data_IF_157067304826
#
_entry.id   IF_157067304826
#
_cell.length_a   1.000
_cell.length_b   1.000
_cell.length_c   1.000
_cell.angle_alpha   90.00
_cell.angle_beta   90.00
_cell.angle_gamma   90.00
#
_symmetry.space_group_name_H-M   'P 1'
#
loop_
_entity.id
_entity.type
_entity.pdbx_description
1 polymer ?
#
# COMPACT_ATOMS: atom_id res chain seq x y z
N UNK A 1 -15.90 -23.30 0.31
CA UNK A 1 -15.53 -23.29 -1.61
C UNK A 1 -14.64 -22.57 -1.86
N UNK A 2 -13.88 -22.74 -2.44
CA UNK A 2 -12.97 -21.41 -3.41
C UNK A 2 -13.15 -21.62 -4.33
N UNK A 3 -13.87 -21.08 -5.11
CA UNK A 3 -14.35 -21.16 -6.64
C UNK A 3 -13.41 -20.29 -6.85
N UNK A 4 -12.03 -20.76 -7.34
CA UNK A 4 -11.07 -20.61 -7.93
C UNK A 4 -12.02 -20.75 -10.07
N UNK A 5 -11.89 -19.52 -10.67
CA UNK A 5 -12.03 -19.83 -11.71
C UNK A 5 -10.54 -19.46 -12.94
N UNK A 6 -10.95 -21.39 -13.57
CA UNK A 6 -9.61 -20.77 -14.42
C UNK A 6 -9.23 -19.98 -15.36
N UNK A 7 -10.14 -18.96 -15.46
CA UNK A 7 -9.68 -17.94 -16.12
C UNK A 7 -9.27 -16.38 -15.50
N UNK A 8 -9.43 -16.46 -14.16
CA UNK A 8 -8.57 -15.31 -13.32
C UNK A 8 -7.28 -14.40 -13.73
N UNK A 9 -7.12 -13.39 -14.59
CA UNK A 9 -6.12 -12.39 -14.82
C UNK A 9 -5.90 -12.19 -13.40
N UNK A 10 -4.07 -12.83 -13.11
CA UNK A 10 -3.55 -12.13 -11.94
C UNK A 10 -2.05 -12.16 -12.19
N UNK A 11 -1.90 -10.56 -11.22
CA UNK A 11 -0.10 -10.15 -12.15
C UNK A 11 0.70 -11.18 -10.01
N UNK A 12 1.48 -12.16 -10.25
CA UNK A 12 2.19 -12.34 -8.93
C UNK A 12 2.78 -11.15 -8.64
N UNK A 13 2.60 -10.90 -7.35
CA UNK A 13 3.44 -9.70 -6.65
C UNK A 13 4.60 -10.62 -6.51
N UNK A 14 5.90 -9.31 -6.08
CA UNK A 14 7.10 -10.24 -5.74
C UNK A 14 7.10 -10.53 -4.74
N UNK A 15 7.73 -11.55 -4.14
CA UNK A 15 7.76 -11.86 -2.44
C UNK A 15 7.94 -11.03 -1.49
N UNK A 16 8.30 -10.17 -1.84
CA UNK A 16 8.97 -8.71 -0.99
C UNK A 16 8.04 -7.53 -1.75
N UNK A 17 6.70 -7.47 -2.06
CA UNK A 17 5.99 -6.91 -2.81
C UNK A 17 6.55 -5.40 -2.34
N UNK A 18 7.11 -4.12 -2.93
CA UNK A 18 7.57 -3.69 -2.55
C UNK A 18 6.98 -2.36 -1.88
N UNK A 19 7.35 -1.51 -0.87
CA UNK A 19 6.54 -0.18 -0.70
C UNK A 19 5.96 0.64 -1.93
N UNK A 20 6.75 0.83 -2.62
CA UNK A 20 6.54 1.54 -3.86
C UNK A 20 5.40 0.97 -4.56
N UNK A 21 5.36 -0.51 -4.81
CA UNK A 21 4.34 -1.34 -5.81
C UNK A 21 3.06 -1.33 -4.82
N UNK A 22 3.34 -1.38 -3.88
CA UNK A 22 1.76 -1.11 -2.94
C UNK A 22 1.53 -0.07 -2.97
N UNK A 23 1.93 1.18 -2.41
CA UNK A 23 1.73 2.50 -3.25
C UNK A 23 1.33 2.90 -4.24
N UNK A 24 1.81 2.15 -5.82
CA UNK A 24 1.18 2.55 -6.96
C UNK A 24 -0.04 1.74 -7.19
N UNK A 25 0.13 0.62 -6.70
CA UNK A 25 -1.44 -0.50 -6.67
C UNK A 25 -2.85 0.57 -6.01
N UNK A 26 -1.92 0.94 -4.80
CA UNK A 26 -3.26 1.88 -3.74
C UNK A 26 -3.48 3.20 -4.39
N UNK A 27 -2.58 3.97 -5.12
CA UNK A 27 -2.76 4.62 -5.72
C UNK A 27 -3.50 4.80 -6.94
N UNK A 28 -3.38 3.64 -7.80
CA UNK A 28 -4.27 3.44 -9.00
C UNK A 28 -5.37 3.17 -8.41
N UNK A 29 -5.81 2.62 -7.28
CA UNK A 29 -7.36 2.13 -6.80
C UNK A 29 -7.88 3.06 -5.80
N UNK A 30 -7.91 4.67 -6.32
CA UNK A 30 -8.12 5.54 -6.07
C UNK A 30 -9.53 5.49 -6.96
N UNK A 31 -9.84 4.61 -7.16
CA UNK A 31 -11.46 3.70 -7.57
C UNK A 31 -11.94 2.67 -7.05
N UNK A 32 -11.52 3.05 -5.73
CA UNK A 32 -12.38 1.82 -4.46
C UNK A 32 -13.31 2.51 -4.32
N UNK A 33 -14.86 2.19 -3.37
CA UNK A 33 -15.69 3.01 -3.51
C UNK A 33 -15.45 3.29 -2.09
N UNK A 34 -14.25 3.40 -1.11
CA UNK A 34 -13.88 3.67 -0.07
C UNK A 34 -12.34 4.47 -0.38
N UNK A 35 -12.50 5.58 0.34
CA UNK A 35 -10.94 6.48 0.18
C UNK A 35 -9.74 5.65 0.86
N UNK A 36 -10.83 4.63 1.74
CA UNK A 36 -9.57 3.95 2.48
C UNK A 36 -8.25 3.75 1.99
N UNK A 37 -8.30 3.59 1.03
CA UNK A 37 -7.07 2.99 0.24
C UNK A 37 -5.92 4.04 0.15
N UNK A 38 -6.81 4.51 -0.98
CA UNK A 38 -6.12 6.25 -0.73
C UNK A 38 -5.27 7.34 0.11
N UNK A 39 -6.07 6.91 1.56
CA UNK A 39 -5.72 7.36 2.79
C UNK A 39 -4.21 6.90 3.04
N UNK A 40 -4.34 5.10 3.61
CA UNK A 40 -3.39 4.78 3.67
C UNK A 40 -2.04 4.85 3.36
N UNK A 41 -2.20 4.90 2.15
CA UNK A 41 -0.86 5.26 0.97
C UNK A 41 -0.46 6.41 0.65
N UNK A 42 -1.17 7.76 1.28
CA UNK A 42 -1.03 8.92 1.32
C UNK A 42 -0.52 8.90 3.00
N UNK A 43 -0.84 8.19 4.11
CA UNK A 43 -0.18 8.02 5.34
C UNK A 43 1.40 6.92 5.35
N UNK A 44 1.18 6.24 4.39
CA UNK A 44 2.66 5.40 4.20
C UNK A 44 3.09 6.47 3.59
N UNK A 45 3.36 7.41 2.32
CA UNK A 45 4.15 8.09 1.77
C UNK A 45 4.43 8.85 2.15
N UNK A 46 3.58 9.77 3.82
CA UNK A 46 4.44 10.79 4.73
C UNK A 46 5.44 10.26 5.71
N UNK A 47 4.89 8.85 6.37
CA UNK A 47 5.76 8.50 6.87
C UNK A 47 6.92 7.74 6.08
N UNK A 48 7.25 7.87 4.96
CA UNK A 48 8.49 7.17 4.13
C UNK A 48 9.12 8.43 3.58
N UNK A 49 9.05 9.76 3.91
CA UNK A 49 9.11 10.94 2.77
C UNK A 49 9.72 11.72 4.74
N UNK A 50 9.07 11.27 6.07
CA UNK A 50 9.13 11.68 7.39
C UNK A 50 10.72 10.94 7.56
N UNK A 51 10.68 9.31 7.05
CA UNK A 51 11.92 8.70 7.83
C UNK A 51 13.38 8.86 6.51
N UNK A 52 13.02 9.58 5.49
CA UNK A 52 13.93 10.01 4.73
C UNK A 52 14.55 11.31 4.80
N UNK A 53 13.68 12.12 5.56
CA UNK A 53 13.78 13.31 6.26
C UNK A 53 14.89 13.08 7.32
N UNK A 54 14.53 12.24 8.20
CA UNK A 54 15.29 12.30 9.79
C UNK A 54 16.67 12.03 9.42
N UNK A 55 16.52 11.04 8.54
CA UNK A 55 18.06 10.14 7.66
C UNK A 55 18.58 11.52 7.23
N UNK A 56 18.03 12.31 6.75
CA UNK A 56 18.97 13.87 6.21
C UNK A 56 19.84 14.14 7.03
N UNK A 57 18.85 14.61 8.34
CA UNK A 57 18.82 15.80 9.57
C UNK A 57 20.11 15.15 10.14
N UNK A 58 20.55 13.97 10.11
CA UNK A 58 21.89 13.22 11.02
C UNK A 58 23.44 14.17 9.91
N UNK A 59 23.13 14.10 8.72
CA UNK A 59 24.41 14.62 8.08
C UNK A 59 24.21 16.01 8.67
N UNK A 60 23.31 16.92 8.47
CA UNK A 60 22.71 18.57 9.29
C UNK A 60 23.09 19.05 10.75
N UNK A 61 23.02 17.98 11.51
CA UNK A 61 22.62 18.10 12.71
C UNK A 61 23.66 16.79 14.09
N UNK A 62 24.44 16.55 13.62
CA UNK A 62 26.10 15.72 14.36
C UNK A 62 25.51 15.52 15.38
N UNK A 63 25.10 16.43 16.27
CA UNK A 63 24.94 16.79 17.48
C UNK A 63 23.54 16.11 18.14
N UNK A 64 22.45 16.09 17.23
CA UNK A 64 21.59 15.34 17.65
C UNK A 64 21.32 13.62 16.40
N UNK A 65 22.34 13.43 16.18
CA UNK A 65 22.23 11.81 15.16
C UNK A 65 21.77 11.10 16.12
N UNK A 66 22.13 10.81 17.15
CA UNK A 66 21.19 9.69 18.12
C UNK A 66 19.50 10.03 18.45
N UNK A 67 18.99 11.01 18.40
CA UNK A 67 17.58 11.50 18.15
C UNK A 67 17.36 11.46 16.85
N UNK A 68 17.93 11.26 16.11
CA UNK A 68 17.40 11.62 14.70
C UNK A 68 17.71 9.76 13.85
N UNK A 69 18.51 9.36 14.46
CA UNK A 69 18.41 7.71 14.38
C UNK A 69 17.29 7.07 15.24
N UNK A 70 16.84 7.22 16.26
CA UNK A 70 15.68 6.41 16.78
C UNK A 70 14.61 7.28 16.10
N UNK A 71 14.40 8.14 15.79
CA UNK A 71 13.07 8.64 15.04
C UNK A 71 12.70 8.14 13.59
N UNK A 72 14.49 8.35 13.14
CA UNK A 72 14.03 7.36 11.47
C UNK A 72 13.70 5.75 12.10
N UNK A 73 14.06 5.09 13.44
CA UNK A 73 13.76 3.41 13.48
C UNK A 73 12.30 3.67 14.04
N UNK A 74 11.72 4.62 14.36
CA UNK A 74 10.75 4.80 14.98
C UNK A 74 9.44 4.68 13.55
N UNK A 75 9.84 6.04 12.52
CA UNK A 75 9.29 5.79 11.06
C UNK A 75 8.92 4.69 11.14
N UNK A 76 10.04 3.80 10.74
CA UNK A 76 10.63 2.48 9.82
C UNK A 76 9.59 1.62 10.15
N UNK A 77 8.71 1.16 11.73
CA UNK A 77 8.36 0.45 12.58
C UNK A 77 6.55 0.66 12.13
N UNK A 78 6.55 2.41 11.89
CA UNK A 78 5.22 2.90 11.44
C UNK A 78 4.91 2.81 9.96
N UNK A 79 5.94 2.46 8.97
CA UNK A 79 5.50 2.01 7.81
C UNK A 79 5.31 1.20 6.99
N UNK A 80 6.57 -0.54 8.30
CA UNK A 80 6.08 -1.89 8.15
C UNK A 80 4.37 -1.87 8.97
N UNK A 81 3.75 -1.36 9.59
CA UNK A 81 2.03 -1.33 10.31
C UNK A 81 1.52 -1.38 9.32
N UNK A 82 1.62 -0.28 8.81
CA UNK A 82 0.69 0.56 7.27
C UNK A 82 0.88 -0.46 6.43
N UNK A 83 1.95 -0.47 6.33
CA UNK A 83 2.04 -1.81 4.96
C UNK A 83 1.71 -3.33 5.00
N UNK A 84 1.60 -3.77 6.09
CA UNK A 84 0.88 -5.01 6.37
C UNK A 84 -0.53 -4.87 6.82
N UNK A 85 -1.22 -3.50 6.93
CA UNK A 85 -2.79 -2.87 7.39
C UNK A 85 -3.27 -2.53 5.95
N UNK A 86 -2.26 -2.12 4.95
CA UNK A 86 -2.70 -2.14 3.31
C UNK A 86 -2.74 -3.88 2.94
N UNK A 87 -1.85 -4.49 2.69
CA UNK A 87 -1.65 -5.62 2.08
C UNK A 87 -3.30 -6.52 3.12
N UNK A 88 -3.37 -6.82 4.26
CA UNK A 88 -4.19 -7.58 4.95
C UNK A 88 -5.61 -6.73 4.51
N UNK A 89 -5.92 -5.48 4.02
CA UNK A 89 -7.22 -4.71 3.50
C UNK A 89 -7.45 -5.38 2.00
N UNK A 90 -6.18 -5.71 1.40
CA UNK A 90 -6.02 -5.97 -0.42
C UNK A 90 -6.47 -7.18 0.01
N UNK A 91 -6.45 -8.52 0.90
CA UNK A 91 -7.01 -9.45 1.20
C UNK A 91 -8.16 -9.84 1.31
N UNK A 92 -8.36 -8.84 2.49
CA UNK A 92 -9.96 -8.72 2.67
C UNK A 92 -10.67 -8.39 1.70
N UNK A 93 -10.56 -7.15 0.54
CA UNK A 93 -11.11 -6.72 -0.47
C UNK A 93 -10.86 -7.75 -1.48
N UNK A 94 -10.22 -9.04 -1.45
CA UNK A 94 -10.28 -10.39 -2.67
C UNK A 94 -9.25 -9.63 -3.57
N UNK A 95 -8.95 -8.69 -3.14
CA UNK A 95 -8.08 -8.28 -4.17
C UNK A 95 -6.55 -8.56 -4.63
N UNK A 96 -6.01 -9.34 -3.65
CA UNK A 96 -4.92 -9.99 -3.27
C UNK A 96 -5.11 -11.69 -3.30
N UNK A 97 -4.62 -12.49 -3.67
CA UNK A 97 -4.94 -13.67 -3.27
C UNK A 97 -3.69 -14.58 -2.48
N UNK A 98 -4.30 -15.68 -1.60
CA UNK A 98 -3.49 -16.49 -1.06
C UNK A 98 -1.79 -16.77 -1.82
N UNK A 99 -1.69 -16.49 -2.92
CA UNK A 99 -0.44 -17.10 -3.53
C UNK A 99 0.24 -15.71 -3.70
N UNK A 100 0.00 -14.31 -3.03
CA UNK A 100 0.38 -13.24 -3.44
C UNK A 100 0.11 -12.75 -4.48
N UNK A 101 -1.11 -12.88 -5.40
CA UNK A 101 -1.31 -12.51 -6.54
C UNK A 101 -2.45 -11.24 -6.81
N UNK A 102 -1.88 -10.24 -7.28
CA UNK A 102 -3.23 -9.44 -7.53
C UNK A 102 -4.33 -9.78 -8.70
N UNK A 103 -5.25 -9.82 -8.48
CA UNK A 103 -6.32 -9.92 -9.53
C UNK A 103 -6.78 -8.86 -10.17
N UNK A 104 -6.61 -8.72 -11.61
CA UNK A 104 -6.74 -8.03 -12.17
C UNK A 104 -8.29 -7.87 -12.79
N UNK A 105 -8.93 -8.69 -12.95
CA UNK A 105 -10.48 -8.99 -12.99
C UNK A 105 -11.35 -8.48 -11.64
N UNK A 106 -10.59 -8.45 -9.99
CA UNK A 106 -11.40 -7.83 -9.65
C UNK A 106 -11.28 -6.64 -9.17
N UNK A 107 -9.64 -5.93 -9.83
CA UNK A 107 -9.43 -4.74 -9.83
C UNK A 107 -10.46 -3.78 -11.16
N UNK A 108 -10.77 -4.42 -11.91
CA UNK A 108 -11.30 -4.15 -13.25
C UNK A 108 -12.81 -4.02 -12.73
N UNK A 109 -13.58 -4.82 -12.06
CA UNK A 109 -14.81 -5.01 -11.55
C UNK A 109 -15.16 -4.24 -11.07
N UNK A 110 -14.19 -4.14 -9.94
CA UNK A 110 -14.60 -2.98 -8.73
C UNK A 110 -14.42 -1.10 -9.46
N UNK A 111 -13.70 -1.06 -10.23
CA UNK A 111 -13.22 0.30 -10.91
C UNK A 111 -14.39 0.33 -11.64
N UNK A 112 -15.15 -0.59 -12.60
CA UNK A 112 -16.35 -0.56 -13.37
C UNK A 112 -17.81 -0.16 -12.65
N UNK A 113 -17.88 -0.82 -10.93
CA UNK A 113 -18.39 -0.77 -10.70
C UNK A 113 -18.65 0.98 -10.04
N UNK A 114 -17.69 1.45 -9.66
CA UNK A 114 -17.64 2.86 -9.06
C UNK A 114 -18.08 3.77 -10.33
N UNK A 115 -17.08 3.54 -11.69
CA UNK A 115 -17.37 4.52 -12.72
C UNK A 115 -18.98 4.59 -12.73
N UNK A 116 -19.73 3.55 -12.57
CA UNK A 116 -21.42 3.38 -12.56
C UNK A 116 -21.90 4.55 -12.18
N UNK A 117 -21.76 4.32 -10.38
CA UNK A 117 -22.13 4.76 -9.84
C UNK A 117 -22.18 6.50 -9.22
N UNK A 118 -21.22 6.88 -10.56
CA UNK A 118 -20.98 8.27 -10.67
C UNK A 118 -21.97 8.67 -11.63
N UNK A 119 -22.78 7.93 -12.07
CA UNK A 119 -23.37 8.33 -13.19
C UNK A 119 -25.17 8.41 -13.04
N UNK A 120 -25.30 7.95 -11.97
CA UNK A 120 -26.75 8.13 -10.92
C UNK A 120 -27.01 9.44 -10.32
#
# INVERSE_FOLDING_TARGET
MNTSNPSERTIKLPSDVSEELLLAICESVDIIACECPGYLASLLRQVHNFRSYTKSCIEQFPEDAETHDWLSDRAQQVEKILYQTVLELMHKENLITDDNELSLDRLSERALSIALRQID
#
